data_IF_839417138631
#
_entry.id   IF_839417138631
#
_cell.length_a   1.000
_cell.length_b   1.000
_cell.length_c   1.000
_cell.angle_alpha   90.00
_cell.angle_beta   90.00
_cell.angle_gamma   90.00
#
_symmetry.space_group_name_H-M   'P 1'
#
loop_
_entity.id
_entity.type
_entity.pdbx_description
1 polymer ?
#
# COMPACT_ATOMS: atom_id res chain seq x y z
N UNK A 1 7.32 -11.81 -2.97
CA UNK A 1 8.74 -12.47 -3.13
C UNK A 1 9.39 -11.96 -4.28
N UNK A 2 10.76 -11.66 -3.48
CA UNK A 2 11.32 -11.04 -4.71
C UNK A 2 12.27 -11.60 -5.41
N UNK A 3 12.56 -11.20 -6.63
CA UNK A 3 13.69 -12.07 -7.61
C UNK A 3 14.70 -12.33 -7.52
N UNK A 4 15.27 -11.15 -6.26
CA UNK A 4 16.68 -11.60 -5.96
C UNK A 4 17.61 -12.54 -4.88
N UNK A 5 16.04 -13.50 -4.22
CA UNK A 5 15.93 -14.44 -3.52
C UNK A 5 17.48 -15.23 -4.08
N UNK A 6 16.90 -15.31 -5.38
CA UNK A 6 18.22 -16.71 -6.01
C UNK A 6 19.42 -16.53 -6.21
N UNK A 7 19.89 -15.15 -5.86
CA UNK A 7 21.32 -14.88 -5.98
C UNK A 7 21.88 -15.59 -4.37
N UNK A 8 21.09 -15.97 -3.44
CA UNK A 8 21.60 -16.76 -2.40
C UNK A 8 23.22 -18.17 -3.01
N UNK A 9 24.01 -17.68 -2.61
CA UNK A 9 24.95 -18.77 -3.05
C UNK A 9 25.75 -18.26 -4.52
N UNK A 10 25.64 -17.03 -5.39
CA UNK A 10 26.29 -17.10 -6.35
C UNK A 10 27.46 -15.42 -6.06
N UNK A 11 27.81 -15.19 -4.83
CA UNK A 11 28.93 -15.01 -4.62
C UNK A 11 29.28 -15.52 -3.02
N UNK A 12 29.99 -16.83 -3.67
CA UNK A 12 30.78 -17.70 -2.35
C UNK A 12 31.50 -16.81 -1.56
N UNK A 13 31.91 -15.67 -1.53
CA UNK A 13 33.25 -15.27 -0.68
C UNK A 13 32.66 -14.17 0.72
N UNK A 14 31.41 -13.97 0.37
CA UNK A 14 31.13 -13.13 1.16
C UNK A 14 30.17 -13.92 2.27
N UNK A 15 30.42 -14.18 3.46
CA UNK A 15 29.68 -14.47 4.30
C UNK A 15 28.20 -14.63 4.45
N UNK A 16 27.18 -15.46 5.14
CA UNK A 16 25.92 -15.36 4.74
C UNK A 16 25.37 -14.37 5.47
N UNK A 17 25.69 -13.83 6.35
CA UNK A 17 25.31 -12.38 7.53
C UNK A 17 25.68 -11.18 6.27
N UNK A 18 26.60 -11.22 5.78
CA UNK A 18 26.84 -9.89 5.37
C UNK A 18 25.62 -10.10 3.74
N UNK A 19 25.49 -10.63 3.04
CA UNK A 19 24.13 -11.41 2.65
C UNK A 19 23.28 -10.82 3.11
N UNK A 20 22.97 -11.38 3.98
CA UNK A 20 21.34 -11.10 4.58
C UNK A 20 21.46 -9.66 5.15
N UNK A 21 22.33 -8.89 5.37
CA UNK A 21 21.99 -7.90 6.06
C UNK A 21 22.22 -6.50 4.88
N UNK A 22 22.49 -6.63 3.38
CA UNK A 22 22.67 -6.19 1.93
C UNK A 22 21.33 -6.08 1.51
N UNK A 23 20.81 -7.49 1.64
CA UNK A 23 19.45 -7.91 1.73
C UNK A 23 17.94 -6.98 1.75
N UNK A 24 18.34 -7.35 3.47
CA UNK A 24 17.67 -6.30 4.32
C UNK A 24 17.57 -4.85 4.17
N UNK A 25 18.90 -4.41 3.78
CA UNK A 25 18.95 -2.90 4.16
C UNK A 25 18.28 -2.75 2.56
N UNK A 26 18.68 -3.20 1.34
CA UNK A 26 17.78 -3.35 0.26
C UNK A 26 16.57 -3.27 0.40
N UNK A 27 15.94 -4.16 1.00
CA UNK A 27 14.40 -3.85 1.47
C UNK A 27 13.42 -2.88 2.12
N UNK A 28 14.55 -2.20 3.10
CA UNK A 28 14.15 -1.06 4.06
C UNK A 28 13.80 -0.10 3.06
N UNK A 29 14.37 0.55 1.48
CA UNK A 29 14.00 1.53 1.45
C UNK A 29 12.44 0.93 0.68
N UNK A 30 12.07 0.47 0.13
CA UNK A 30 10.69 -0.16 -0.66
C UNK A 30 9.42 0.01 0.37
N UNK A 31 9.90 -0.52 1.72
CA UNK A 31 9.28 -0.31 2.70
C UNK A 31 9.07 0.62 3.94
N UNK A 32 9.77 1.48 3.63
CA UNK A 32 9.68 2.93 4.00
C UNK A 32 8.33 3.76 3.07
N UNK A 33 8.50 3.74 2.22
CA UNK A 33 7.21 4.14 0.88
C UNK A 33 5.95 3.42 1.30
N UNK A 34 5.91 2.21 1.32
CA UNK A 34 4.80 1.46 1.76
C UNK A 34 4.34 2.10 3.25
N UNK A 35 4.80 2.42 4.32
CA UNK A 35 4.63 2.84 5.29
C UNK A 35 4.48 4.17 5.53
N UNK A 36 5.34 5.40 4.79
CA UNK A 36 4.77 6.65 4.79
C UNK A 36 3.84 7.43 3.90
N UNK A 37 3.47 6.68 2.56
CA UNK A 37 2.57 7.26 1.33
C UNK A 37 1.40 7.26 1.99
N UNK A 38 0.66 6.02 2.88
CA UNK A 38 -1.09 5.86 2.73
C UNK A 38 -1.22 6.55 4.19
N UNK A 39 -0.68 7.17 5.08
CA UNK A 39 -0.42 7.74 6.20
C UNK A 39 -1.07 9.52 5.65
N UNK A 40 -0.19 9.99 4.23
CA UNK A 40 -0.48 11.03 4.41
C UNK A 40 -1.30 11.46 3.30
N UNK A 41 -1.46 10.01 2.39
CA UNK A 41 -2.39 10.23 1.59
C UNK A 41 -3.69 10.32 2.25
N UNK A 42 -3.90 9.65 3.83
CA UNK A 42 -5.14 9.50 4.40
C UNK A 42 -4.93 10.87 4.79
N UNK A 43 -4.68 11.83 5.33
CA UNK A 43 -4.19 13.21 5.58
C UNK A 43 -5.05 13.80 4.12
N UNK A 44 -4.67 13.99 3.11
CA UNK A 44 -4.93 14.65 2.28
C UNK A 44 -6.41 14.05 1.81
N UNK A 45 -6.48 13.25 1.78
CA UNK A 45 -8.29 12.73 1.53
C UNK A 45 -9.02 13.42 2.77
N UNK A 46 -8.47 13.16 3.94
CA UNK A 46 -9.66 13.88 5.20
C UNK A 46 -9.40 15.84 5.29
N UNK A 47 -8.36 15.88 4.74
CA UNK A 47 -8.57 17.49 4.44
C UNK A 47 -9.58 17.88 3.25
N UNK A 48 -9.50 17.06 2.40
CA UNK A 48 -10.46 16.89 1.37
C UNK A 48 -11.79 17.03 1.73
N UNK A 49 -12.09 15.78 2.21
CA UNK A 49 -13.36 15.51 2.95
C UNK A 49 -13.94 16.99 3.84
N UNK A 50 -13.03 17.71 4.78
CA UNK A 50 -13.43 18.84 5.53
C UNK A 50 -13.51 19.75 4.29
N UNK A 51 -13.14 20.26 2.93
CA UNK A 51 -13.54 20.99 2.68
C UNK A 51 -14.94 20.84 1.77
N UNK A 52 -15.54 19.60 1.59
CA UNK A 52 -16.62 19.45 1.04
C UNK A 52 -17.45 19.43 2.17
N UNK A 53 -17.85 18.53 3.45
CA UNK A 53 -18.54 18.53 4.50
C UNK A 53 -18.90 19.44 5.62
N UNK A 54 -17.37 20.40 5.68
CA UNK A 54 -17.13 21.44 6.65
C UNK A 54 -16.84 20.74 7.91
N UNK A 55 -16.90 19.59 8.34
CA UNK A 55 -16.41 19.35 9.30
C UNK A 55 -14.86 18.22 9.32
N UNK A 56 -14.26 18.26 10.35
CA UNK A 56 -13.25 17.92 10.45
C UNK A 56 -13.46 16.14 10.65
N UNK A 57 -13.43 15.43 10.21
CA UNK A 57 -13.20 13.87 10.61
C UNK A 57 -12.24 12.82 10.29
N UNK A 58 -10.63 13.54 10.81
CA UNK A 58 -9.28 12.70 10.55
C UNK A 58 -9.56 11.67 11.02
N UNK A 59 -9.84 11.45 12.61
CA UNK A 59 -10.27 10.51 13.60
C UNK A 59 -10.88 9.43 12.64
N UNK A 60 -11.75 9.47 12.31
CA UNK A 60 -12.71 8.63 11.39
C UNK A 60 -11.87 7.77 10.04
N UNK A 61 -10.96 8.45 9.32
CA UNK A 61 -10.43 8.44 8.64
C UNK A 61 -9.01 7.62 8.69
N UNK A 62 -8.53 8.23 10.13
CA UNK A 62 -6.97 7.30 10.34
C UNK A 62 -8.10 5.96 11.28
N UNK A 63 -9.01 5.75 11.82
CA UNK A 63 -9.41 4.68 12.73
C UNK A 63 -9.28 3.57 11.47
N UNK A 64 -10.15 3.98 10.42
CA UNK A 64 -10.58 2.92 9.22
C UNK A 64 -9.64 2.60 8.71
N UNK A 65 -8.49 3.33 8.10
CA UNK A 65 -6.77 3.02 7.86
C UNK A 65 -6.26 2.04 8.49
N UNK A 66 -6.55 2.39 10.06
CA UNK A 66 -5.91 1.36 10.72
C UNK A 66 -6.52 0.17 11.34
N UNK A 67 -7.56 0.05 10.39
CA UNK A 67 -8.89 -1.44 10.88
C UNK A 67 -8.30 -1.94 9.85
N UNK A 68 -7.94 -1.66 8.28
CA UNK A 68 -7.71 -2.13 7.39
C UNK A 68 -6.31 -2.86 7.25
N UNK A 69 -5.28 -1.80 7.70
CA UNK A 69 -3.65 -2.33 8.27
C UNK A 69 -3.92 -3.55 9.12
N UNK A 70 -4.86 -3.53 9.79
CA UNK A 70 -4.32 -4.55 10.87
C UNK A 70 -5.15 -6.28 10.34
N UNK A 71 -6.10 -5.96 9.05
CA UNK A 71 -6.55 -6.92 8.40
C UNK A 71 -5.57 -7.91 7.32
N UNK A 72 -4.79 -6.41 7.05
CA UNK A 72 -3.70 -7.08 5.97
C UNK A 72 -2.28 -7.04 6.54
N UNK A 73 -2.75 -6.79 7.91
CA UNK A 73 -1.53 -7.95 8.33
C UNK A 73 -1.45 -9.22 9.25
N UNK A 74 -2.85 -9.45 9.16
CA UNK A 74 -3.57 -10.68 9.76
C UNK A 74 -3.98 -11.78 8.79
N UNK A 75 -4.41 -11.24 7.78
CA UNK A 75 -4.79 -12.34 7.06
C UNK A 75 -3.76 -12.71 5.87
N UNK A 76 -2.69 -12.97 5.57
CA UNK A 76 -1.70 -13.50 4.65
C UNK A 76 -1.38 -14.36 5.34
N UNK A 77 -0.73 -14.58 6.72
CA UNK A 77 -0.14 -15.69 7.35
C UNK A 77 -1.17 -16.88 6.85
N UNK A 78 -2.44 -16.98 7.26
CA UNK A 78 -3.61 -17.50 7.06
C UNK A 78 -3.89 -18.29 5.92
N UNK A 79 -4.03 -17.36 4.44
CA UNK A 79 -4.27 -17.34 3.53
C UNK A 79 -2.76 -18.60 3.14
N UNK A 80 -1.45 -18.11 3.37
CA UNK A 80 -0.43 -18.84 3.28
C UNK A 80 -0.87 -20.31 3.95
N UNK A 81 -0.90 -20.71 4.71
CA UNK A 81 -1.65 -22.01 5.59
C UNK A 81 -2.01 -22.58 4.31
N UNK A 82 -3.35 -21.95 4.23
CA UNK A 82 -4.41 -22.51 3.33
C UNK A 82 -3.71 -23.44 1.65
N UNK A 83 -2.93 -22.37 0.88
CA UNK A 83 -2.17 -22.21 -0.14
C UNK A 83 -0.97 -23.57 0.23
N UNK A 84 -0.35 -23.65 1.14
CA UNK A 84 0.43 -24.62 1.16
C UNK A 84 -0.27 -25.91 1.53
N UNK A 85 -1.48 -26.33 2.02
CA UNK A 85 -2.47 -27.27 2.00
C UNK A 85 -2.14 -28.18 1.02
N UNK A 86 -2.06 -27.29 -0.58
CA UNK A 86 -1.98 -27.69 -1.74
C UNK A 86 -0.56 -28.73 -2.01
N UNK A 87 0.56 -28.08 -1.31
CA UNK A 87 1.60 -29.14 -1.36
C UNK A 87 2.63 -27.88 -0.85
N UNK A 88 3.51 -28.24 0.49
CA UNK A 88 4.32 -28.11 0.94
C UNK A 88 5.99 -29.17 1.13
N UNK A 89 5.62 -30.07 0.36
CA UNK A 89 6.76 -31.09 0.28
C UNK A 89 7.64 -30.66 -0.73
N UNK A 90 9.08 -31.47 -1.09
CA UNK A 90 9.53 -31.24 -2.22
C UNK A 90 9.23 -32.05 -3.03
N UNK A 91 8.22 -33.36 -2.85
CA UNK A 91 7.78 -34.10 -3.80
C UNK A 91 6.66 -33.50 -4.28
N UNK A 92 5.63 -32.59 -3.59
CA UNK A 92 4.32 -32.07 -4.45
C UNK A 92 4.71 -30.41 -3.73
N UNK A 93 5.47 -29.73 -4.36
CA UNK A 93 5.77 -28.52 -4.28
C UNK A 93 4.85 -27.02 -4.96
N UNK A 94 3.58 -27.79 -5.30
CA UNK A 94 2.36 -26.66 -5.62
C UNK A 94 1.83 -25.65 -5.00
N UNK A 95 1.40 -25.50 -3.62
CA UNK A 95 1.57 -24.99 -2.77
C UNK A 95 2.28 -23.92 -2.62
N UNK A 96 3.95 -24.34 -2.51
CA UNK A 96 4.98 -23.47 -2.78
C UNK A 96 4.98 -22.00 -3.76
N UNK A 97 4.70 -23.03 -5.40
CA UNK A 97 4.89 -22.16 -6.12
C UNK A 97 3.55 -21.21 -6.16
N UNK A 98 2.38 -21.77 -6.23
CA UNK A 98 1.04 -21.35 -6.01
C UNK A 98 1.27 -19.74 -5.17
N UNK A 99 1.77 -20.00 -3.93
CA UNK A 99 2.27 -18.48 -3.34
C UNK A 99 2.35 -17.46 -3.18
N UNK A 100 3.96 -17.44 -4.45
CA UNK A 100 4.35 -15.85 -5.05
C UNK A 100 3.15 -15.66 -5.85
N UNK A 101 2.54 -16.80 -6.84
CA UNK A 101 1.41 -16.04 -7.35
C UNK A 101 0.63 -15.38 -7.37
N UNK A 102 0.29 -16.04 -6.25
CA UNK A 102 -0.82 -15.26 -5.85
C UNK A 102 -0.69 -14.01 -4.86
N UNK A 103 0.60 -13.86 -4.29
CA UNK A 103 0.85 -12.60 -3.89
C UNK A 103 1.25 -11.41 -4.76
N UNK A 104 1.77 -11.97 -5.92
CA UNK A 104 1.67 -11.25 -7.27
C UNK A 104 0.39 -10.53 -7.82
N UNK A 105 -0.88 -11.46 -8.05
CA UNK A 105 -1.99 -10.93 -8.44
C UNK A 105 -2.68 -9.89 -7.37
N UNK A 106 -2.80 -10.14 -5.86
CA UNK A 106 -2.82 -9.11 -5.27
C UNK A 106 -2.27 -7.80 -4.66
N UNK A 107 -1.02 -7.69 -5.52
CA UNK A 107 0.31 -6.89 -5.40
C UNK A 107 -0.58 -6.04 -7.12
N UNK A 108 -0.63 -6.65 -8.22
CA UNK A 108 -1.29 -6.09 -9.16
C UNK A 108 -2.64 -5.00 -8.67
N UNK A 109 -3.42 -6.35 -8.24
CA UNK A 109 -4.52 -5.63 -7.86
C UNK A 109 -4.44 -4.41 -6.92
N UNK A 110 -3.87 -3.96 -6.13
CA UNK A 110 -3.34 -2.75 -5.68
C UNK A 110 -2.98 -1.82 -6.67
N UNK A 111 -2.16 -1.88 -7.42
CA UNK A 111 -1.72 -1.34 -8.95
C UNK A 111 -2.72 -0.70 -9.96
N UNK A 112 -3.91 -1.89 -9.73
CA UNK A 112 -5.32 -0.79 -10.47
C UNK A 112 -5.66 -0.50 -9.73
N UNK A 113 -6.15 -0.60 -8.96
CA UNK A 113 -6.90 0.37 -7.77
C UNK A 113 -6.10 1.74 -7.57
N UNK A 114 -4.87 2.09 -7.52
CA UNK A 114 -4.26 2.98 -7.62
C UNK A 114 -4.47 3.88 -8.63
N UNK A 115 -4.76 3.44 -9.97
CA UNK A 115 -5.08 4.02 -11.27
C UNK A 115 -5.89 5.10 -11.10
N UNK A 116 -7.40 4.71 -10.19
CA UNK A 116 -7.80 6.09 -9.89
C UNK A 116 -7.36 6.98 -9.39
N UNK A 117 -6.74 7.36 -8.41
CA UNK A 117 -6.35 8.34 -7.29
C UNK A 117 -6.24 9.74 -8.08
N UNK A 118 -6.68 10.84 -7.97
CA UNK A 118 -7.00 11.65 -8.62
C UNK A 118 -6.44 13.26 -7.73
N UNK A 119 -6.60 13.18 -6.72
CA UNK A 119 -6.01 14.20 -5.64
C UNK A 119 -4.96 14.78 -5.91
N UNK A 120 -4.59 16.43 -5.68
CA UNK A 120 -2.93 16.93 -6.48
C UNK A 120 -2.62 16.53 -5.50
N UNK A 121 -0.72 16.71 -5.74
CA UNK A 121 0.13 16.68 -4.88
C UNK A 121 0.22 17.81 -3.47
N UNK A 122 -0.50 18.85 -3.32
CA UNK A 122 -0.85 19.24 -2.58
C UNK A 122 -2.48 19.86 -2.40
N UNK A 123 -3.29 19.43 -1.38
CA UNK A 123 -4.28 19.72 -1.15
C UNK A 123 -4.68 21.25 -0.49
N UNK A 124 -5.09 21.95 -1.37
CA UNK A 124 -5.66 23.22 -0.87
C UNK A 124 -6.90 23.16 -1.89
N UNK A 125 -7.36 24.17 -1.70
CA UNK A 125 -8.95 24.19 -2.19
C UNK A 125 -8.70 25.15 -3.61
N UNK A 126 -7.62 26.24 -3.96
CA UNK A 126 -7.27 26.25 -5.34
C UNK A 126 -6.78 25.32 -6.11
N UNK A 127 -5.91 24.62 -5.68
CA UNK A 127 -5.37 23.07 -6.53
C UNK A 127 -6.47 22.07 -6.62
N UNK A 128 -7.61 21.73 -5.66
CA UNK A 128 -8.41 20.83 -5.67
C UNK A 128 -9.62 21.29 -7.01
N UNK A 129 -9.77 22.89 -7.12
CA UNK A 129 -10.79 23.00 -8.06
C UNK A 129 -10.03 23.33 -9.41
N UNK A 130 -8.75 23.37 -9.12
CA UNK A 130 -7.92 23.47 -10.88
C UNK A 130 -8.00 21.81 -11.59
N UNK A 131 -7.92 20.86 -10.31
CA UNK A 131 -8.27 19.45 -10.67
C UNK A 131 -9.89 19.10 -11.01
N UNK A 132 -11.05 20.55 -10.87
CA UNK A 132 -12.55 19.90 -11.14
C UNK A 132 -12.72 18.83 -10.38
N UNK A 133 -12.50 19.07 -8.50
CA UNK A 133 -13.16 18.29 -7.64
C UNK A 133 -13.42 18.82 -6.65
N UNK A 134 -14.04 20.47 -7.05
CA UNK A 134 -14.63 21.03 -6.09
C UNK A 134 -15.78 22.79 -7.08
N UNK A 135 -16.30 22.03 -6.38
CA UNK A 135 -17.30 23.55 -7.36
C UNK A 135 -16.51 25.16 -7.20
N UNK A 136 -17.05 25.97 -8.20
CA UNK A 136 -16.32 27.20 -7.92
C UNK A 136 -16.50 28.17 -7.47
N UNK A 137 -16.58 28.61 -6.67
CA UNK A 137 -16.78 29.95 -5.88
C UNK A 137 -18.41 30.32 -5.96
N UNK A 138 -19.28 29.56 -5.72
CA UNK A 138 -20.53 30.75 -5.22
C UNK A 138 -20.10 32.30 -4.42
N UNK A 139 -20.03 32.78 -4.68
CA UNK A 139 -19.84 33.72 -4.05
C UNK A 139 -20.69 34.62 -2.61
N UNK A 140 -19.69 34.59 -1.39
CA UNK A 140 -20.89 35.40 -0.32
C UNK A 140 -21.64 36.67 -1.24
N UNK A 141 -22.61 36.21 -1.33
CA UNK A 141 -24.06 36.92 -1.72
C UNK A 141 -24.75 36.32 -2.82
N UNK A 142 -25.12 34.48 -3.13
CA UNK A 142 -25.84 34.68 -3.95
C UNK A 142 -27.36 33.89 -3.15
N UNK A 143 -27.70 34.42 -1.91
CA UNK A 143 -28.98 33.94 -1.41
C UNK A 143 -28.72 35.43 -0.68
N UNK A 144 -29.66 36.60 -1.22
CA UNK A 144 -30.11 37.21 -0.49
C UNK A 144 -31.91 36.69 -0.79
#
# INVERSE_FOLDING_TARGET
>A
VFPWRGLVGLFSESGLLVQGLAMAFAAGLPMAGVFMLPKGLTADIADYDAMLNGERREAMFYATQNFFEKITFALPPALLALVLLLGETTEDPLGLRLAPVLAGVLALLGIVMWHRYRLPDTVNRETVTEAGLLPPRTAPGAAD
#
